data_IF_818167450922
#
_entry.id   IF_818167450922
#
_cell.length_a   1.000
_cell.length_b   1.000
_cell.length_c   1.000
_cell.angle_alpha   90.00
_cell.angle_beta   90.00
_cell.angle_gamma   90.00
#
_symmetry.space_group_name_H-M   'P 1'
#
loop_
_entity.id
_entity.type
_entity.pdbx_description
1 polymer ?
#
# COMPACT_ATOMS: atom_id res chain seq x y z
N UNK A 1 50.00 -43.23 5.09
CA UNK A 1 49.49 -42.42 4.08
C UNK A 1 48.81 -42.93 3.54
N UNK A 2 47.32 -42.66 2.95
CA UNK A 2 47.06 -41.66 2.63
C UNK A 2 45.65 -41.52 3.45
N UNK A 3 45.04 -40.22 3.37
CA UNK A 3 43.30 -40.12 4.06
C UNK A 3 42.59 -39.58 2.42
N UNK A 4 41.29 -40.34 2.75
CA UNK A 4 40.47 -40.32 1.88
C UNK A 4 39.02 -39.25 2.65
N UNK A 5 39.25 -38.15 1.53
CA UNK A 5 38.66 -37.10 2.39
C UNK A 5 36.76 -37.40 1.90
N UNK A 6 36.22 -36.83 3.06
CA UNK A 6 34.67 -37.47 2.47
C UNK A 6 34.32 -35.81 2.09
N UNK A 7 33.63 -35.71 0.81
CA UNK A 7 33.08 -34.24 0.15
C UNK A 7 32.01 -34.32 0.35
N UNK A 8 31.80 -33.48 1.51
CA UNK A 8 29.82 -33.21 1.26
C UNK A 8 29.61 -31.82 0.91
N UNK A 9 28.66 -32.43 0.16
CA UNK A 9 28.11 -31.10 -0.56
C UNK A 9 27.27 -30.12 -0.06
N UNK A 10 27.63 -28.87 0.40
CA UNK A 10 27.18 -28.03 1.22
C UNK A 10 26.30 -27.19 0.33
N UNK A 11 24.66 -27.38 0.10
CA UNK A 11 23.67 -26.81 -0.48
C UNK A 11 23.25 -25.97 0.37
N UNK A 12 23.97 -24.56 -0.78
CA UNK A 12 23.80 -23.49 0.05
C UNK A 12 22.47 -22.51 -0.58
N UNK A 13 21.21 -22.94 0.45
CA UNK A 13 19.79 -22.27 0.09
C UNK A 13 20.00 -20.66 0.52
N UNK A 14 19.76 -20.04 -0.78
CA UNK A 14 19.72 -19.03 -1.14
C UNK A 14 17.86 -18.50 -0.37
N UNK A 15 17.88 -18.01 0.74
CA UNK A 15 16.60 -16.95 1.52
C UNK A 15 16.36 -16.21 0.12
N UNK A 16 15.02 -16.61 -0.64
CA UNK A 16 14.70 -15.14 -1.21
C UNK A 16 14.66 -14.10 -0.29
N UNK A 17 15.52 -12.80 -0.61
CA UNK A 17 15.22 -11.53 -0.23
C UNK A 17 14.07 -11.20 -0.72
N UNK A 18 13.01 -11.41 -0.36
CA UNK A 18 11.62 -10.33 -0.17
C UNK A 18 12.19 -8.93 0.02
N UNK A 19 11.84 -8.10 -0.95
CA UNK A 19 12.21 -6.60 -0.83
C UNK A 19 10.93 -6.09 0.00
N UNK A 20 11.71 -5.89 0.95
CA UNK A 20 11.31 -5.14 2.76
C UNK A 20 10.27 -4.01 1.57
N UNK A 21 8.78 -4.02 1.34
CA UNK A 21 8.26 -2.60 1.14
C UNK A 21 8.44 -2.04 2.90
N UNK A 22 8.65 -0.76 2.55
CA UNK A 22 8.41 0.16 3.42
C UNK A 22 7.40 1.03 3.80
N UNK A 23 6.38 0.95 4.93
CA UNK A 23 5.60 1.41 4.50
C UNK A 23 5.31 2.52 5.69
N UNK A 24 4.73 3.87 5.58
CA UNK A 24 5.10 5.00 6.67
C UNK A 24 3.78 5.70 6.75
N UNK A 25 3.68 6.46 7.33
CA UNK A 25 2.39 7.79 7.18
C UNK A 25 0.97 7.21 6.98
N UNK A 26 1.14 5.57 7.04
CA UNK A 26 -0.22 5.27 6.73
C UNK A 26 -1.39 5.58 7.51
N UNK A 27 -2.89 5.77 6.78
CA UNK A 27 -3.62 6.20 7.65
C UNK A 27 -4.97 5.53 6.35
N UNK A 28 -6.36 5.69 6.85
CA UNK A 28 -7.31 5.76 6.51
C UNK A 28 -8.78 7.06 6.95
N UNK A 29 -9.00 7.14 5.50
CA UNK A 29 -10.07 8.12 6.01
C UNK A 29 -11.55 7.63 6.64
N UNK A 30 -11.62 8.20 7.64
CA UNK A 30 -13.04 7.63 8.45
C UNK A 30 -14.32 8.42 7.64
N UNK A 31 -15.17 7.87 7.90
CA UNK A 31 -16.79 7.69 7.02
C UNK A 31 -17.80 8.25 8.09
N UNK A 32 -18.89 8.82 7.33
CA UNK A 32 -20.00 8.46 7.88
C UNK A 32 -20.92 7.38 7.95
N UNK A 33 -21.87 7.19 8.47
CA UNK A 33 -22.65 6.03 8.33
C UNK A 33 -23.43 5.87 7.54
N UNK A 34 -23.80 6.69 6.12
CA UNK A 34 -24.27 6.10 5.04
C UNK A 34 -22.58 5.81 3.59
N UNK A 35 -21.66 6.03 4.11
CA UNK A 35 -20.60 6.17 3.41
C UNK A 35 -20.43 4.46 2.82
N UNK A 36 -20.26 4.04 2.06
CA UNK A 36 -19.63 2.85 1.52
C UNK A 36 -18.25 2.60 1.10
N UNK A 37 -17.86 3.61 0.86
CA UNK A 37 -16.20 3.65 0.34
C UNK A 37 -15.47 4.53 1.10
N UNK A 38 -14.46 4.23 1.21
CA UNK A 38 -13.02 5.18 1.96
C UNK A 38 -12.01 4.81 1.28
N UNK A 39 -10.62 6.21 1.27
CA UNK A 39 -9.48 6.20 0.48
C UNK A 39 -8.55 5.75 1.70
N UNK A 40 -7.56 5.07 1.86
CA UNK A 40 -6.11 4.73 2.41
C UNK A 40 -5.32 5.47 1.59
N UNK A 41 -4.36 5.61 2.65
CA UNK A 41 -3.43 6.70 2.14
C UNK A 41 -1.94 6.01 2.75
N UNK A 42 -0.78 6.36 2.56
CA UNK A 42 0.85 5.80 3.36
C UNK A 42 1.90 6.25 2.20
N UNK A 43 2.81 6.24 2.53
CA UNK A 43 3.89 6.37 1.55
C UNK A 43 4.68 5.05 1.50
N UNK A 44 4.73 4.76 0.39
CA UNK A 44 5.99 3.27 -0.22
C UNK A 44 7.10 3.47 -0.63
N UNK A 45 7.56 2.60 0.07
CA UNK A 45 9.44 2.23 -0.71
C UNK A 45 9.52 1.35 -0.69
N UNK A 46 10.31 0.61 -1.34
CA UNK A 46 11.04 -0.01 -1.91
C UNK A 46 12.41 -0.32 -2.19
N UNK A 47 13.56 -0.99 -1.87
CA UNK A 47 14.81 -0.79 -2.22
C UNK A 47 15.60 -1.46 -2.87
N UNK A 48 14.14 -2.15 -3.82
CA UNK A 48 14.58 -2.66 -5.28
C UNK A 48 13.32 -2.13 -6.10
N UNK A 49 13.03 -2.45 -7.51
CA UNK A 49 11.59 -2.26 -8.16
C UNK A 49 11.12 -3.24 -7.88
N UNK A 50 9.62 -2.82 -7.62
CA UNK A 50 8.46 -3.51 -7.31
C UNK A 50 7.25 -2.82 -7.98
N UNK A 51 6.60 -3.38 -7.74
CA UNK A 51 4.91 -2.79 -8.19
C UNK A 51 3.91 -3.36 -6.82
N UNK A 52 2.89 -2.44 -6.39
CA UNK A 52 1.98 -2.71 -5.51
C UNK A 52 0.63 -3.19 -6.42
N UNK A 53 0.30 -4.54 -6.61
CA UNK A 53 -0.18 -4.99 -7.98
C UNK A 53 -1.89 -5.43 -7.14
N UNK A 54 -2.01 -5.57 -5.67
CA UNK A 54 -3.66 -5.78 -5.20
C UNK A 54 -3.39 -5.50 -4.02
N UNK A 55 -4.33 -4.90 -3.17
CA UNK A 55 -4.90 -4.80 -1.74
C UNK A 55 -6.13 -5.44 -1.24
N UNK A 56 -6.24 -5.79 -0.15
CA UNK A 56 -7.45 -6.72 0.65
C UNK A 56 -7.56 -5.91 1.88
N UNK A 57 -8.83 -6.14 2.74
CA UNK A 57 -9.04 -5.83 3.74
C UNK A 57 -10.56 -6.37 4.07
N UNK A 58 -10.55 -6.97 5.50
CA UNK A 58 -11.94 -7.81 5.40
C UNK A 58 -12.86 -6.81 5.61
N UNK A 59 -12.37 -5.66 6.02
CA UNK A 59 -13.75 -4.73 6.07
C UNK A 59 -14.90 -4.23 5.09
N UNK A 60 -13.43 -4.49 3.73
CA UNK A 60 -14.20 -4.28 2.64
C UNK A 60 -14.93 -5.47 1.96
N UNK A 61 -15.95 -5.03 0.74
CA UNK A 61 -15.97 -6.46 -0.40
C UNK A 61 -14.80 -6.15 -1.74
N UNK A 62 -14.59 -4.83 -1.70
CA UNK A 62 -13.57 -4.49 -3.26
C UNK A 62 -12.56 -3.67 -2.70
N UNK A 63 -11.32 -4.17 -3.02
CA UNK A 63 -10.05 -3.07 -2.59
C UNK A 63 -9.42 -3.11 -3.84
N UNK A 64 -9.02 -1.53 -4.67
CA UNK A 64 -8.46 -1.32 -5.40
C UNK A 64 -7.45 -0.15 -5.33
N UNK A 65 -6.42 -0.37 -6.43
CA UNK A 65 -5.99 1.07 -6.50
C UNK A 65 -6.37 2.01 -6.77
N UNK A 66 -6.75 2.85 -7.04
CA UNK A 66 -6.99 4.18 -7.92
C UNK A 66 -5.87 5.12 -7.88
N UNK A 67 -6.41 6.04 -8.97
CA UNK A 67 -5.44 7.33 -9.54
C UNK A 67 -5.95 8.21 -9.65
N UNK A 68 -5.71 9.55 -9.26
CA UNK A 68 -6.15 10.65 -9.67
C UNK A 68 -5.61 11.57 -10.80
N UNK A 69 -6.01 11.37 -11.83
CA UNK A 69 -5.19 12.29 -12.94
C UNK A 69 -6.30 13.56 -13.71
N UNK A 70 -5.62 14.56 -14.45
CA UNK A 70 -6.71 15.11 -15.35
C UNK A 70 -5.96 14.98 -16.06
N UNK A 71 -7.10 14.68 -17.21
CA UNK A 71 -7.32 14.74 -18.05
C UNK A 71 -7.97 15.53 -19.44
N UNK A 72 -7.30 16.08 -20.22
CA UNK A 72 -8.34 17.00 -21.28
C UNK A 72 -8.87 18.11 -20.17
N UNK A 73 -8.59 18.61 -18.92
CA UNK A 73 -8.91 19.22 -17.95
C UNK A 73 -10.21 18.70 -16.89
N UNK A 74 -9.83 17.43 -17.45
CA UNK A 74 -11.50 16.70 -16.76
C UNK A 74 -10.96 15.61 -15.22
N UNK A 75 -11.21 16.01 -14.07
CA UNK A 75 -10.72 14.75 -12.87
C UNK A 75 -10.78 13.64 -13.66
N UNK A 76 -9.96 12.89 -13.79
CA UNK A 76 -10.23 11.00 -13.90
C UNK A 76 -9.64 10.52 -12.64
N UNK A 77 -10.72 9.98 -11.86
CA UNK A 77 -10.35 9.02 -11.27
C UNK A 77 -10.84 7.72 -11.30
N UNK A 78 -9.58 6.54 -11.18
CA UNK A 78 -10.42 5.18 -11.69
C UNK A 78 -9.50 3.97 -11.23
N UNK A 79 -9.68 2.79 -11.43
CA UNK A 79 -8.49 1.71 -11.03
C UNK A 79 -7.58 1.97 -11.76
N UNK A 80 -6.04 1.33 -11.42
CA UNK A 80 -5.21 0.97 -11.82
C UNK A 80 -4.60 -0.19 -11.56
N UNK A 81 -4.17 -1.25 -12.57
CA UNK A 81 -3.53 -2.77 -12.54
C UNK A 81 -2.61 -2.82 -11.25
N UNK A 82 -1.60 -1.90 -11.50
CA UNK A 82 -0.37 -1.92 -10.55
C UNK A 82 0.02 -0.39 -10.41
N UNK A 83 0.39 -0.20 -9.01
CA UNK A 83 1.04 0.68 -9.14
C UNK A 83 2.49 0.51 -9.19
N UNK A 84 3.86 1.33 -9.70
CA UNK A 84 5.03 1.15 -9.46
C UNK A 84 5.73 1.57 -8.75
N UNK A 85 6.60 0.98 -8.05
CA UNK A 85 7.31 1.27 -6.55
C UNK A 85 8.79 1.27 -7.33
N UNK A 86 9.12 2.06 -7.91
CA UNK A 86 10.97 2.44 -8.41
C UNK A 86 11.53 2.50 -7.22
N UNK A 87 12.88 1.49 -7.18
CA UNK A 87 14.05 1.26 -6.05
C UNK A 87 14.37 2.52 -5.59
N UNK A 88 14.22 2.41 -4.47
CA UNK A 88 15.17 3.56 -3.31
C UNK A 88 14.39 4.64 -3.22
N UNK A 89 13.03 5.10 -3.98
CA UNK A 89 11.87 6.29 -4.16
C UNK A 89 10.86 6.13 -3.48
N UNK A 90 10.21 6.87 -2.82
CA UNK A 90 9.38 7.02 -2.05
C UNK A 90 7.99 7.01 -3.06
N UNK A 91 6.88 6.71 -3.14
CA UNK A 91 5.73 6.97 -4.31
C UNK A 91 4.74 6.88 -2.96
N UNK A 92 3.79 8.13 -2.90
CA UNK A 92 3.03 8.24 -1.90
C UNK A 92 1.73 8.48 -2.77
N UNK A 93 0.88 7.97 -1.61
CA UNK A 93 -0.42 7.46 -1.55
C UNK A 93 -1.44 8.54 -1.24
N UNK A 94 -1.61 10.07 -1.81
CA UNK A 94 -2.35 11.05 -0.98
C UNK A 94 -3.86 11.65 -1.61
N UNK A 95 -4.39 11.92 -0.87
CA UNK A 95 -5.85 12.66 -1.51
C UNK A 95 -5.31 13.09 -2.79
N UNK A 96 -6.09 13.36 -3.75
CA UNK A 96 -5.78 14.52 -4.75
C UNK A 96 -4.66 13.56 -5.99
N UNK A 97 -4.29 12.08 -5.71
CA UNK A 97 -3.38 11.41 -6.25
C UNK A 97 -3.13 9.83 -6.18
N UNK A 98 -2.24 8.73 -6.61
CA UNK A 98 -2.92 7.56 -5.59
C UNK A 98 -3.55 7.39 -4.27
N UNK A 99 -4.29 6.21 -4.41
CA UNK A 99 -4.69 5.93 -2.88
C UNK A 99 -5.33 4.67 -3.25
N UNK A 100 -5.66 3.83 -2.31
CA UNK A 100 -6.04 2.30 -2.02
C UNK A 100 -8.20 2.69 -1.51
N UNK A 101 -8.47 2.11 -2.79
CA UNK A 101 -9.58 2.82 -2.28
C UNK A 101 -10.40 1.54 -1.94
N UNK A 102 -11.00 1.53 -0.51
CA UNK A 102 -11.87 0.35 -0.09
C UNK A 102 -13.53 0.64 -0.39
N UNK A 103 -14.09 -0.27 -0.93
CA UNK A 103 -15.41 0.14 -1.20
C UNK A 103 -16.17 -1.57 -0.63
N UNK A 104 -17.96 -1.06 -0.91
CA UNK A 104 -18.95 -2.07 -0.10
C UNK A 104 -18.30 -2.84 1.49
N UNK A 105 -18.29 -1.35 2.03
CA UNK A 105 -17.67 -1.38 3.53
C UNK A 105 -18.83 -1.89 4.53
N UNK A 106 -18.07 -2.97 4.79
CA UNK A 106 -19.26 -3.88 5.74
C UNK A 106 -19.21 -3.03 7.06
N UNK A 107 -18.69 -2.21 7.37
CA UNK A 107 -19.37 -1.72 8.61
C UNK A 107 -18.71 0.40 8.51
N UNK A 108 -18.86 0.76 9.22
CA UNK A 108 -18.42 2.43 9.19
C UNK A 108 -17.28 2.09 9.88
N UNK A 109 -16.15 2.84 9.07
CA UNK A 109 -15.04 3.40 10.05
C UNK A 109 -15.28 4.75 10.41
N UNK A 110 -14.70 4.33 12.00
CA UNK A 110 -14.99 5.58 12.62
C UNK A 110 -13.43 6.17 13.38
N UNK A 111 -13.18 7.38 13.44
CA UNK A 111 -12.36 8.17 14.11
C UNK A 111 -11.66 7.45 14.53
N UNK A 112 -10.51 6.69 15.14
CA UNK A 112 -9.51 5.90 16.10
C UNK A 112 -9.95 4.42 15.54
N UNK A 113 -10.42 4.18 14.75
CA UNK A 113 -10.78 2.38 13.93
C UNK A 113 -8.81 2.58 13.83
N UNK A 114 -8.64 0.94 13.56
CA UNK A 114 -7.46 0.07 13.44
C UNK A 114 -8.22 -0.60 12.28
N UNK A 115 -7.81 -0.59 10.73
CA UNK A 115 -8.32 -0.92 9.41
C UNK A 115 -7.09 -1.65 9.07
N UNK A 116 -7.45 -3.09 9.09
CA UNK A 116 -6.64 -3.77 8.95
C UNK A 116 -6.44 -4.22 7.12
N UNK A 117 -5.18 -3.76 6.71
CA UNK A 117 -4.90 -3.42 5.31
C UNK A 117 -3.91 -4.30 5.20
N UNK A 118 -4.35 -5.57 3.74
CA UNK A 118 -2.76 -6.44 3.39
C UNK A 118 -3.11 -5.97 1.92
N UNK A 119 -1.46 -5.46 1.48
CA UNK A 119 -0.77 -5.32 0.26
C UNK A 119 -0.02 -6.15 -0.43
N UNK A 120 -0.62 -6.26 -1.02
CA UNK A 120 0.61 -7.58 -2.24
C UNK A 120 1.47 -7.04 -3.18
N UNK A 121 2.31 -6.61 -3.08
CA UNK A 121 3.71 -6.62 -3.91
C UNK A 121 4.73 -7.31 -4.44
N UNK A 122 4.49 -7.15 -6.42
CA UNK A 122 5.26 -8.20 -6.92
C UNK A 122 6.68 -7.49 -7.34
N UNK A 123 7.34 -8.20 -6.85
CA UNK A 123 9.14 -7.90 -7.34
C UNK A 123 9.50 -8.26 -9.07
N UNK A 124 10.65 -7.58 -9.19
CA UNK A 124 10.90 -7.49 -10.66
C UNK A 124 11.09 -9.29 -11.07
N UNK A 125 11.40 -9.82 -10.09
CA UNK A 125 11.36 -11.58 -10.81
C UNK A 125 10.10 -12.28 -10.52
N UNK A 126 8.95 -11.31 -10.45
CA UNK A 126 7.78 -11.93 -10.42
C UNK A 126 6.95 -12.40 -9.07
N UNK A 127 7.97 -12.50 -7.68
CA UNK A 127 7.66 -13.62 -6.60
C UNK A 127 6.88 -12.14 -6.14
N UNK A 128 5.94 -12.68 -5.34
CA UNK A 128 4.79 -11.71 -4.73
C UNK A 128 5.11 -11.92 -2.68
N UNK A 129 4.39 -11.44 -2.17
CA UNK A 129 4.81 -11.11 -1.14
C UNK A 129 3.27 -10.15 -0.53
N UNK A 130 2.71 -10.34 0.68
CA UNK A 130 1.80 -9.63 1.26
C UNK A 130 2.77 -8.85 2.51
N UNK A 131 2.02 -7.61 2.19
CA UNK A 131 2.54 -7.01 3.42
C UNK A 131 1.26 -6.49 4.09
N UNK A 132 1.30 -7.13 5.59
CA UNK A 132 0.27 -6.77 6.78
C UNK A 132 0.01 -5.48 7.72
N UNK A 133 -0.52 -4.49 7.41
CA UNK A 133 -0.49 -3.73 7.89
C UNK A 133 -2.08 -3.18 8.93
N UNK A 134 -1.93 -2.60 10.02
CA UNK A 134 -2.84 -1.93 11.18
C UNK A 134 -2.95 -0.28 10.55
N UNK A 135 -4.12 0.13 9.64
CA UNK A 135 -4.36 1.53 9.36
C UNK A 135 -5.06 2.38 10.32
N UNK A 136 -4.37 3.25 10.91
CA UNK A 136 -5.11 3.97 11.98
C UNK A 136 -6.73 4.98 11.06
N UNK A 137 -7.55 5.08 11.64
CA UNK A 137 -8.88 5.73 10.43
C UNK A 137 -8.55 7.53 11.75
N UNK A 138 -8.52 8.60 10.39
CA UNK A 138 -8.37 9.50 10.51
C UNK A 138 -10.15 10.70 10.21
N UNK A 139 -10.07 11.70 10.30
CA UNK A 139 -10.95 12.46 9.74
C UNK A 139 -10.35 12.69 8.82
N UNK A 140 -10.57 13.77 7.39
CA UNK A 140 -10.29 14.15 6.25
C UNK A 140 -9.77 15.35 6.77
N UNK A 141 -10.19 15.95 7.33
CA UNK A 141 -10.25 17.61 7.93
C UNK A 141 -8.72 17.16 8.85
N UNK A 142 -8.31 16.42 9.50
CA UNK A 142 -7.39 16.54 9.94
C UNK A 142 -5.40 17.00 8.74
N UNK A 143 -5.65 16.55 7.41
CA UNK A 143 -4.71 16.45 7.06
C UNK A 143 -4.96 18.62 6.02
N UNK A 144 -5.94 19.23 6.46
CA UNK A 144 -6.24 20.61 6.55
C UNK A 144 -5.66 21.77 7.80
N UNK A 145 -4.99 20.94 8.53
CA UNK A 145 -4.11 21.78 9.58
C UNK A 145 -2.50 22.47 8.50
N UNK A 146 -3.47 22.32 7.37
CA UNK A 146 -1.90 23.53 7.20
C UNK A 146 -2.03 25.17 7.53
N UNK A 147 -1.33 26.18 8.14
CA UNK A 147 -1.86 26.90 8.45
C UNK A 147 -1.95 28.25 7.37
N UNK A 148 -3.05 28.21 6.84
CA UNK A 148 -3.62 29.48 6.02
C UNK A 148 -3.42 30.58 6.82
N UNK A 149 -1.87 31.04 6.73
CA UNK A 149 -1.73 32.62 6.36
C UNK A 149 -2.48 33.18 6.42
N UNK A 150 -2.84 34.11 7.44
CA UNK A 150 -3.85 35.30 8.00
C UNK A 150 -3.94 36.13 6.40
N UNK A 151 -4.48 36.59 5.90
CA UNK A 151 -4.86 37.90 4.95
C UNK A 151 -5.10 39.05 5.71
#
# INVERSE_FOLDING_TARGET
MKKLVLATLFALGAAPAFADVSVTDSWVRATVPQQKATGAFMQLKSDVPARLVAASSPLAGVVEIHEMRMEKDVMKMGPVPALELPAGQTVQLAPGGYHVMLMDLKAQVKEGDQVPLTLVVENHDGSRHSVELSVPARPLNALMKMPHGKH
#
